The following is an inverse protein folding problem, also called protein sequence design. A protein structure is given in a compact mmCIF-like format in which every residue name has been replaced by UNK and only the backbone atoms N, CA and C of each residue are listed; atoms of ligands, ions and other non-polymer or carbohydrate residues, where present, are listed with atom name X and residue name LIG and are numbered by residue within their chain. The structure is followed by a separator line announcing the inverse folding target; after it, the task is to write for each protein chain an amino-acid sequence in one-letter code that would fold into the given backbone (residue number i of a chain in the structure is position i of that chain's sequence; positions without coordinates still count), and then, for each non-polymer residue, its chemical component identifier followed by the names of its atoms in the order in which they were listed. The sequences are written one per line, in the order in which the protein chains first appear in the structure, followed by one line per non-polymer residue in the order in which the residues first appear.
data_IF_518516966142
#
_entry.id   IF_518516966142
#
_cell.length_a   1.000
_cell.length_b   1.000
_cell.length_c   1.000
_cell.angle_alpha   90.00
_cell.angle_beta   90.00
_cell.angle_gamma   90.00
#
_symmetry.space_group_name_H-M   'P 1'
#
loop_
_entity.id
_entity.type
_entity.pdbx_description
1 polymer ?
#
# COMPACT_ATOMS: atom_id res chain seq x y z
N UNK A 1 8.89 -2.77 11.43
CA UNK A 1 9.49 -1.99 10.00
C UNK A 1 9.01 -1.03 9.59
N UNK A 2 7.40 -0.98 9.53
CA UNK A 2 6.58 0.16 8.88
C UNK A 2 6.43 0.96 10.08
N UNK A 3 6.27 1.25 10.75
CA UNK A 3 6.12 2.01 11.88
C UNK A 3 7.21 3.19 11.85
N UNK A 4 8.66 2.14 11.78
CA UNK A 4 9.93 3.03 11.74
C UNK A 4 10.44 3.63 10.55
N UNK A 5 9.91 2.72 9.60
CA UNK A 5 10.46 3.94 8.35
C UNK A 5 9.73 5.05 8.15
N UNK A 6 8.71 4.95 8.55
CA UNK A 6 7.21 5.74 8.56
C UNK A 6 7.73 6.85 9.42
N UNK A 7 8.18 6.77 10.51
CA UNK A 7 8.95 7.52 11.70
C UNK A 7 9.97 8.10 11.70
N UNK A 8 11.03 7.87 10.58
CA UNK A 8 12.22 8.01 10.10
C UNK A 8 13.14 8.71 11.24
N UNK A 9 13.98 9.17 10.81
CA UNK A 9 15.66 9.49 11.86
C UNK A 9 15.15 10.79 12.77
N UNK A 10 13.70 10.40 13.50
CA UNK A 10 13.28 11.52 14.61
C UNK A 10 13.76 10.79 15.93
N UNK A 11 14.22 11.48 17.14
CA UNK A 11 14.57 10.61 18.01
C UNK A 11 14.06 10.25 19.26
N UNK A 12 12.37 10.42 18.57
CA UNK A 12 11.61 9.64 19.24
C UNK A 12 11.76 8.15 18.91
N UNK A 13 12.13 7.97 17.35
CA UNK A 13 11.83 6.68 16.71
C UNK A 13 13.43 6.12 17.08
N UNK A 14 14.42 6.60 17.11
CA UNK A 14 15.33 5.75 17.50
C UNK A 14 15.59 5.00 18.73
N UNK A 15 14.97 4.16 19.08
CA UNK A 15 15.14 2.99 20.04
C UNK A 15 16.30 2.27 19.87
N UNK A 16 16.55 2.13 20.69
CA UNK A 16 17.67 1.05 21.85
C UNK A 16 17.11 -0.22 22.22
N UNK A 17 16.68 -0.77 21.66
CA UNK A 17 15.34 -2.41 21.76
C UNK A 17 15.95 -3.07 23.00
N UNK A 18 17.43 -3.21 23.46
CA UNK A 18 17.94 -3.77 23.88
C UNK A 18 18.21 -3.03 25.90
N UNK A 19 17.98 -1.74 25.65
CA UNK A 19 18.10 -0.61 27.13
C UNK A 19 16.85 0.08 27.58
N UNK A 20 15.42 -0.77 27.44
CA UNK A 20 14.23 -0.34 28.02
C UNK A 20 13.44 -1.28 28.73
N UNK A 21 12.92 -0.76 29.64
CA UNK A 21 11.89 -1.02 30.54
C UNK A 21 10.58 -1.45 30.04
N UNK A 22 9.81 -2.54 30.70
CA UNK A 22 8.25 -2.58 29.67
C UNK A 22 7.54 -1.80 29.57
N UNK A 23 7.74 -0.49 30.88
CA UNK A 23 6.47 0.60 30.71
C UNK A 23 7.08 1.36 29.88
N UNK A 24 8.14 1.56 29.50
CA UNK A 24 9.34 2.53 28.70
C UNK A 24 9.08 2.33 27.45
N UNK A 25 8.80 0.61 27.44
CA UNK A 25 8.51 0.16 26.25
C UNK A 25 7.10 0.61 25.52
N UNK A 26 6.19 0.45 26.48
CA UNK A 26 4.50 0.45 25.55
C UNK A 26 4.45 2.08 25.66
N UNK A 27 5.35 2.84 26.09
CA UNK A 27 4.97 4.61 25.77
C UNK A 27 5.76 4.73 24.79
N UNK A 28 7.27 4.28 24.36
CA UNK A 28 7.77 4.11 23.26
C UNK A 28 7.06 3.72 21.80
N UNK A 29 6.48 2.33 22.09
CA UNK A 29 5.50 1.73 20.63
C UNK A 29 4.47 2.83 20.24
N UNK A 30 3.66 4.00 21.54
CA UNK A 30 2.96 4.56 21.20
C UNK A 30 3.57 5.77 20.30
N UNK A 31 4.19 6.36 20.90
CA UNK A 31 4.89 8.00 20.02
C UNK A 31 5.66 7.54 18.74
N UNK A 32 5.68 6.26 18.94
CA UNK A 32 6.18 5.62 16.99
C UNK A 32 4.97 5.79 16.35
N UNK A 33 3.68 5.00 16.67
CA UNK A 33 2.94 4.72 16.05
C UNK A 33 1.97 5.96 15.51
N UNK A 34 2.06 6.90 17.03
CA UNK A 34 1.31 8.44 16.61
C UNK A 34 2.35 9.28 15.96
N UNK A 35 3.45 9.28 15.88
CA UNK A 35 4.37 9.54 14.84
C UNK A 35 4.60 9.14 13.41
N UNK A 36 4.26 8.00 13.43
CA UNK A 36 4.68 7.38 12.02
C UNK A 36 2.92 7.59 11.24
N UNK A 37 1.90 7.78 11.94
CA UNK A 37 0.20 7.52 11.59
C UNK A 37 0.28 9.78 10.58
N UNK A 38 1.28 10.39 11.96
CA UNK A 38 0.99 11.74 11.44
C UNK A 38 2.19 12.49 9.94
N UNK A 39 3.19 11.26 10.38
CA UNK A 39 3.97 11.98 8.93
C UNK A 39 3.40 10.78 7.71
N UNK A 40 2.46 9.94 7.99
CA UNK A 40 1.34 9.34 6.77
C UNK A 40 0.53 10.00 6.27
N UNK A 41 0.02 11.05 6.95
CA UNK A 41 -1.31 12.08 6.89
C UNK A 41 -0.69 13.24 6.44
N UNK A 42 0.44 13.91 6.93
CA UNK A 42 0.88 15.43 6.75
C UNK A 42 2.16 15.23 5.50
N UNK A 43 2.98 14.21 5.53
CA UNK A 43 4.02 14.36 4.65
C UNK A 43 4.31 13.03 3.82
N UNK A 44 3.42 12.50 3.33
CA UNK A 44 3.33 11.56 2.22
C UNK A 44 2.13 12.00 1.27
N UNK A 45 2.67 12.27 0.19
CA UNK A 45 1.67 12.27 -0.70
C UNK A 45 0.27 11.22 -1.24
N UNK A 46 1.25 9.89 -1.32
CA UNK A 46 -0.09 8.80 -1.19
C UNK A 46 0.64 7.23 -0.62
N UNK A 47 -0.14 7.07 -0.05
CA UNK A 47 -0.27 5.80 0.66
C UNK A 47 -0.71 4.60 -0.02
N UNK A 48 -0.69 3.49 -0.65
CA UNK A 48 -1.03 2.39 -1.01
C UNK A 48 -0.68 1.63 -0.90
N UNK A 49 -1.98 0.24 -0.44
CA UNK A 49 -1.82 -1.17 0.41
C UNK A 49 -2.00 -1.94 -0.75
N UNK A 50 -0.93 -3.04 -0.64
CA UNK A 50 -1.05 -4.37 -1.80
C UNK A 50 -1.53 -4.98 -1.96
N UNK A 51 -2.78 -5.42 -1.09
CA UNK A 51 -4.42 -5.63 -1.32
C UNK A 51 -4.69 -4.84 -1.94
N UNK A 52 -5.02 -3.84 -2.44
CA UNK A 52 -5.68 -2.83 -2.92
C UNK A 52 -5.10 -1.92 -4.28
N UNK A 53 -3.92 -2.56 -4.61
CA UNK A 53 -2.68 -2.57 -5.50
C UNK A 53 -3.86 -1.48 -7.08
N UNK A 54 -4.85 -1.99 -7.14
CA UNK A 54 -5.26 -1.83 -8.94
C UNK A 54 -6.00 -0.15 -8.61
N UNK A 55 -6.64 -0.21 -6.99
CA UNK A 55 -7.18 0.82 -6.69
C UNK A 55 -6.38 2.18 -6.37
N UNK A 56 -5.40 1.56 -5.76
CA UNK A 56 -4.15 2.65 -6.00
C UNK A 56 -3.47 3.07 -6.92
N UNK A 57 -3.18 2.22 -7.64
CA UNK A 57 -2.80 2.98 -9.29
C UNK A 57 -3.61 3.73 -9.88
N UNK A 58 -5.13 3.44 -9.27
CA UNK A 58 -6.31 4.24 -10.31
C UNK A 58 -6.07 6.17 -9.38
N UNK A 59 -5.78 6.06 -8.37
CA UNK A 59 -6.14 7.46 -7.38
C UNK A 59 -4.46 7.86 -7.76
N UNK A 60 -3.25 7.47 -7.88
CA UNK A 60 -1.93 7.38 -8.33
C UNK A 60 -2.48 8.58 -9.73
N UNK A 61 -2.50 7.56 -10.92
CA UNK A 61 -3.10 7.88 -11.95
C UNK A 61 -3.54 9.18 -12.14
N UNK A 62 -4.49 9.52 -11.22
CA UNK A 62 -5.79 10.95 -10.78
C UNK A 62 -4.43 12.10 -10.65
N UNK A 63 -4.12 11.32 -9.80
CA UNK A 63 -2.96 12.63 -8.47
C UNK A 63 -2.09 13.00 -9.36
N UNK A 64 -1.03 11.59 -10.26
CA UNK A 64 0.01 12.28 -11.16
C UNK A 64 -0.14 12.00 -12.15
N UNK A 65 -0.92 12.63 -13.23
CA UNK A 65 -1.26 11.97 -14.68
C UNK A 65 0.08 11.83 -15.71
N UNK A 66 1.25 12.94 -15.14
CA UNK A 66 2.38 12.87 -16.41
C UNK A 66 3.21 12.32 -15.88
N UNK A 67 3.42 11.00 -15.07
CA UNK A 67 4.13 9.90 -14.36
C UNK A 67 3.31 8.54 -14.90
N UNK A 68 2.24 8.74 -14.45
CA UNK A 68 1.15 7.51 -14.80
C UNK A 68 0.13 7.15 -15.39
N UNK A 69 0.28 8.18 -16.47
CA UNK A 69 -0.18 8.27 -17.95
C UNK A 69 -0.70 6.59 -18.61
N UNK A 70 -2.49 5.98 -18.47
CA UNK A 70 -2.68 4.76 -19.47
C UNK A 70 -1.68 3.65 -18.62
N UNK A 71 -1.65 3.78 -17.32
CA UNK A 71 -1.15 2.54 -16.77
C UNK A 71 -2.40 1.14 -16.01
N UNK A 72 -3.54 2.29 -15.79
CA UNK A 72 -4.83 1.45 -15.71
C UNK A 72 -5.60 1.00 -17.17
N UNK A 73 -5.46 2.11 -18.09
CA UNK A 73 -5.64 1.83 -19.45
C UNK A 73 -5.04 0.58 -19.99
N UNK A 74 -3.62 0.42 -20.57
CA UNK A 74 -2.88 -0.83 -20.37
C UNK A 74 -2.92 -1.49 -18.70
N UNK A 75 -3.82 -2.31 -18.70
CA UNK A 75 -3.74 -3.45 -17.72
C UNK A 75 -2.74 -3.66 -17.22
N UNK A 76 -2.73 -3.86 -15.53
CA UNK A 76 -1.51 -4.83 -14.80
C UNK A 76 -1.12 -5.97 -15.36
N UNK A 77 -1.48 -6.35 -16.44
CA UNK A 77 -1.18 -7.17 -17.15
C UNK A 77 0.42 -7.59 -16.99
N UNK A 78 1.12 -6.81 -16.49
CA UNK A 78 2.39 -7.16 -16.06
C UNK A 78 2.33 -7.09 -14.70
N UNK A 79 2.40 -8.57 -14.02
CA UNK A 79 2.67 -9.17 -12.66
C UNK A 79 1.42 -9.42 -11.84
N UNK A 80 0.36 -9.45 -12.19
CA UNK A 80 -0.53 -11.17 -10.98
C UNK A 80 -1.28 -12.00 -12.12
N UNK A 81 -0.58 -11.93 -13.29
CA UNK A 81 -1.67 -13.47 -14.17
C UNK A 81 -0.83 -14.55 -13.47
N UNK A 82 -1.09 -15.45 -12.52
CA UNK A 82 -1.14 -16.78 -12.38
C UNK A 82 -2.13 -17.30 -12.90
N UNK A 83 -2.76 -16.95 -13.66
CA UNK A 83 -3.62 -17.93 -14.61
C UNK A 83 -3.24 -19.44 -15.20
N UNK A 84 -3.45 -20.32 -14.49
CA UNK A 84 -3.91 -21.71 -15.28
C UNK A 84 -4.98 -21.03 -16.00
N UNK A 85 -5.02 -21.03 -17.15
CA UNK A 85 -5.27 -21.80 -18.05
C UNK A 85 -4.49 -21.70 -19.74
N UNK A 86 -4.46 -23.19 -20.15
CA UNK A 86 -4.06 -23.23 -21.57
C UNK A 86 -4.91 -22.88 -22.79
N UNK A 87 -4.82 -21.67 -23.30
CA UNK A 87 -4.87 -21.06 -24.41
C UNK A 87 -4.67 -20.43 -24.69
N UNK A 88 -3.91 -20.20 -26.29
CA UNK A 88 -3.49 -19.19 -27.34
C UNK A 88 -2.06 -18.43 -27.61
N UNK A 89 -1.39 -20.11 -27.40
CA UNK A 89 -0.10 -19.65 -28.67
C UNK A 89 -0.53 -18.53 -29.40
N UNK A 90 0.13 -17.20 -29.60
CA UNK A 90 -0.01 -16.49 -31.25
C UNK A 90 1.39 -15.58 -30.83
N UNK A 91 1.67 -14.66 -29.98
CA UNK A 91 2.45 -13.53 -29.47
C UNK A 91 3.72 -13.63 -29.32
N UNK A 92 4.29 -14.51 -29.04
CA UNK A 92 5.79 -15.20 -28.60
C UNK A 92 6.93 -14.84 -28.58
N UNK A 93 7.27 -14.45 -29.81
CA UNK A 93 8.44 -14.25 -30.17
C UNK A 93 9.30 -12.78 -30.12
N UNK A 94 9.02 -12.03 -30.12
CA UNK A 94 9.70 -10.70 -29.46
C UNK A 94 10.50 -10.16 -27.72
N UNK A 95 10.03 -10.89 -27.21
CA UNK A 95 9.72 -10.33 -25.56
C UNK A 95 10.94 -11.78 -24.79
N UNK A 96 12.12 -11.87 -25.87
CA UNK A 96 13.01 -12.91 -24.85
C UNK A 96 14.35 -11.82 -24.67
N UNK A 97 14.59 -11.55 -23.81
CA UNK A 97 15.42 -11.40 -22.61
C UNK A 97 15.52 -10.17 -21.49
N UNK A 98 15.34 -11.05 -20.21
CA UNK A 98 15.43 -9.91 -19.35
C UNK A 98 14.68 -9.95 -17.71
N UNK A 99 13.58 -10.44 -17.94
CA UNK A 99 12.80 -10.03 -16.89
C UNK A 99 12.81 -11.26 -16.03
N UNK A 100 13.74 -11.76 -14.82
CA UNK A 100 13.40 -12.37 -13.67
C UNK A 100 12.94 -12.35 -12.64
N UNK A 101 11.71 -12.76 -13.22
CA UNK A 101 10.31 -12.46 -12.33
C UNK A 101 10.64 -12.82 -10.49
N UNK A 102 11.38 -12.22 -9.73
CA UNK A 102 11.55 -12.83 -8.50
C UNK A 102 10.33 -12.97 -7.57
N UNK A 103 8.98 -14.00 -8.00
CA UNK A 103 8.28 -14.72 -7.13
C UNK A 103 9.25 -15.07 -5.48
N UNK A 104 8.32 -14.74 -4.47
CA UNK A 104 8.97 -15.20 -3.33
C UNK A 104 8.15 -16.33 -3.15
N UNK A 105 9.39 -17.50 -2.69
CA UNK A 105 8.58 -18.99 -2.69
C UNK A 105 7.42 -18.91 -1.69
N UNK A 106 7.00 -20.43 -1.89
CA UNK A 106 5.57 -20.18 -1.45
C UNK A 106 5.81 -20.66 0.11
N UNK A 107 5.49 -19.30 1.16
CA UNK A 107 5.30 -19.47 2.10
C UNK A 107 4.78 -20.43 2.97
N UNK A 108 4.53 -21.34 3.94
CA UNK A 108 3.54 -21.79 4.49
C UNK A 108 2.76 -20.81 5.32
N UNK A 109 1.59 -20.29 5.03
CA UNK A 109 0.69 -19.71 5.86
C UNK A 109 1.01 -20.17 7.61
N UNK A 110 0.98 -18.77 8.03
CA UNK A 110 1.21 -19.15 9.48
C UNK A 110 -0.21 -19.59 9.55
N UNK A 111 -0.57 -20.34 10.91
CA UNK A 111 -1.77 -20.60 11.47
C UNK A 111 -2.22 -19.59 12.10
N UNK A 112 -4.29 -19.67 12.42
CA UNK A 112 -4.48 -18.09 13.18
C UNK A 112 -3.81 -18.20 14.34
N UNK A 113 -4.06 -19.30 15.12
CA UNK A 113 -3.15 -19.64 16.97
C UNK A 113 -1.87 -18.99 17.05
N UNK A 114 -1.02 -19.36 15.36
CA UNK A 114 0.63 -18.48 16.03
C UNK A 114 0.50 -17.28 15.34
N UNK A 115 -0.53 -16.40 14.58
CA UNK A 115 -0.52 -15.34 14.35
C UNK A 115 -0.66 -14.67 15.85
N UNK A 116 -1.49 -14.93 16.77
CA UNK A 116 -2.22 -13.66 17.82
C UNK A 116 -0.73 -13.54 18.45
N UNK A 117 0.36 -15.00 18.22
CA UNK A 117 1.11 -14.45 19.36
C UNK A 117 2.17 -13.71 18.82
N UNK A 118 2.38 -13.72 16.98
CA UNK A 118 3.29 -13.05 16.18
C UNK A 118 2.64 -11.19 16.67
N UNK A 119 1.51 -11.32 16.10
CA UNK A 119 1.43 -9.66 16.51
C UNK A 119 1.17 -9.09 18.16
N UNK A 120 1.63 -10.10 19.25
CA UNK A 120 1.43 -9.90 20.38
C UNK A 120 3.19 -9.02 20.64
N UNK A 121 3.72 -9.36 19.74
CA UNK A 121 5.29 -8.36 19.27
C UNK A 121 4.73 -6.98 19.33
N UNK A 122 5.35 -6.14 20.39
CA UNK A 122 5.25 -4.65 20.31
C UNK A 122 5.42 -4.39 19.23
N UNK A 123 7.04 -4.45 18.53
CA UNK A 123 7.13 -4.01 16.71
C UNK A 123 6.09 -4.27 15.77
N UNK A 124 5.68 -5.78 15.64
CA UNK A 124 4.31 -5.88 15.00
C UNK A 124 3.06 -5.32 15.30
N UNK A 125 2.95 -5.16 17.28
CA UNK A 125 1.80 -4.72 17.63
C UNK A 125 1.96 -2.89 16.65
N UNK A 126 3.11 -2.40 16.40
CA UNK A 126 3.15 -0.90 16.15
C UNK A 126 2.90 -0.81 14.74
N UNK A 127 3.76 -1.57 13.57
CA UNK A 127 3.71 -2.18 12.56
C UNK A 127 1.96 -1.90 12.15
N UNK A 128 1.14 -2.88 12.64
CA UNK A 128 -0.02 -3.39 12.85
C UNK A 128 -0.95 -2.54 12.13
N UNK A 129 -0.86 -1.54 13.61
CA UNK A 129 -1.63 -0.10 14.03
C UNK A 129 -1.40 0.91 13.08
N UNK A 130 -0.32 0.68 12.89
CA UNK A 130 -0.08 2.21 11.15
C UNK A 130 -0.53 1.76 10.10
N UNK A 131 -0.10 0.25 9.93
CA UNK A 131 -0.61 -0.73 8.43
C UNK A 131 -2.11 0.04 8.64
N UNK A 132 -3.17 -0.42 9.41
CA UNK A 132 -4.14 -0.45 9.65
C UNK A 132 -4.74 1.58 9.52
N UNK A 133 -4.37 2.40 9.89
CA UNK A 133 -4.46 3.74 9.57
C UNK A 133 -4.03 4.02 8.44
N UNK A 134 -3.06 3.36 7.24
CA UNK A 134 -2.65 3.40 6.29
C UNK A 134 -4.01 3.05 5.37
N UNK A 135 -4.60 1.66 5.80
CA UNK A 135 -5.70 1.20 5.25
C UNK A 135 -7.21 2.58 4.84
N UNK A 136 -7.55 2.60 5.98
CA UNK A 136 -8.29 3.79 6.78
C UNK A 136 -8.31 5.16 5.47
N UNK A 137 -6.86 5.94 5.66
CA UNK A 137 -6.71 6.76 4.93
C UNK A 137 -6.41 6.35 3.25
N UNK A 138 -6.34 5.50 3.19
CA UNK A 138 -6.47 5.34 1.51
C UNK A 138 -7.88 5.07 1.39
N UNK A 139 -8.37 4.03 1.90
CA UNK A 139 -10.34 4.33 1.92
C UNK A 139 -10.93 5.90 1.97
N UNK A 140 -10.24 6.20 2.78
CA UNK A 140 -10.94 8.24 2.81
C UNK A 140 -10.45 8.60 1.24
N UNK A 141 -9.33 8.28 0.61
CA UNK A 141 -8.71 9.36 -0.28
C UNK A 141 -9.48 8.46 -1.40
N UNK A 142 -9.84 7.17 -1.45
CA UNK A 142 -10.56 6.57 -2.91
C UNK A 142 -11.85 6.82 -2.74
N UNK A 143 -12.75 6.43 -1.75
CA UNK A 143 -14.20 7.85 -1.71
C UNK A 143 -14.54 9.28 -2.28
N UNK A 144 -12.87 9.58 -1.50
CA UNK A 144 -13.02 11.83 -2.07
C UNK A 144 -12.59 11.05 -3.28
N UNK A 145 -11.94 10.82 -3.61
CA UNK A 145 -11.63 10.51 -5.91
C UNK A 145 -12.46 9.98 -6.47
N UNK A 146 -13.31 9.12 -5.96
CA UNK A 146 -14.34 8.44 -6.73
C UNK A 146 -15.64 9.44 -6.64
N UNK A 147 -15.96 10.11 -5.49
CA UNK A 147 -16.94 11.28 -5.93
C UNK A 147 -16.69 12.32 -6.91
N UNK A 148 -15.42 12.98 -6.86
CA UNK A 148 -14.84 14.27 -8.06
C UNK A 148 -15.22 13.08 -9.66
N UNK A 149 -14.57 12.06 -9.46
CA UNK A 149 -14.57 11.68 -10.87
C UNK A 149 -16.20 11.12 -11.37
N UNK A 150 -17.42 10.90 -10.88
CA UNK A 150 -18.53 11.31 -10.96
C UNK A 150 -19.00 12.91 -11.64
N UNK A 151 -18.81 13.70 -10.34
CA UNK A 151 -19.01 14.71 -11.16
C UNK A 151 -18.31 15.67 -12.12
N UNK A 152 -16.96 15.05 -12.23
CA UNK A 152 -16.44 15.43 -13.57
C UNK A 152 -16.95 14.78 -15.16
N UNK A 153 -17.31 13.59 -14.71
CA UNK A 153 -18.22 12.71 -15.70
C UNK A 153 -19.87 13.33 -15.87
N UNK A 154 -20.33 13.60 -15.39
CA UNK A 154 -21.67 14.32 -15.26
C UNK A 154 -21.37 16.07 -15.75
N UNK A 155 -20.25 16.45 -15.78
CA UNK A 155 -20.82 17.84 -16.19
C UNK A 155 -20.04 17.88 -17.56
N UNK A 156 -19.10 16.79 -18.15
CA UNK A 156 -18.59 16.63 -19.35
C UNK A 156 -19.95 16.31 -20.27
N UNK A 157 -21.22 15.63 -19.67
CA UNK A 157 -22.29 14.95 -20.31
C UNK A 157 -23.20 16.34 -20.44
N UNK A 158 -23.20 16.98 -19.41
CA UNK A 158 -24.19 18.05 -19.36
C UNK A 158 -23.67 19.47 -20.70
N UNK A 159 -22.23 19.60 -21.19
CA UNK A 159 -21.77 20.13 -21.52
C UNK A 159 -21.73 19.46 -23.42
N UNK A 160 -22.29 18.23 -23.41
CA UNK A 160 -22.26 17.75 -24.64
C UNK A 160 -23.66 18.40 -25.21
N UNK A 161 -24.98 18.38 -24.51
CA UNK A 161 -26.03 18.60 -24.46
C UNK A 161 -26.68 19.97 -25.18
N UNK A 162 -25.68 20.84 -25.32
CA UNK A 162 -25.69 22.12 -25.53
C UNK A 162 -24.96 22.06 -27.25
#
# INVERSE_FOLDING_TARGET
MLSRYLCGDHPDCIVNWHEVDEENHVQMVGKLVERGKMNLKDKILFVGVTERMEESMEILESLLPTYFESITSSSLALSISSKKTNSQKSFERNFKQGSAVNVAPDYKRVKEDEREVILKRNICYADFKVYNYAVEVLEERYESWKRRDVKDYNKKCEEQEL
#
